data_IF_027220929257
#
_entry.id   IF_027220929257
#
_cell.length_a   1.000
_cell.length_b   1.000
_cell.length_c   1.000
_cell.angle_alpha   90.00
_cell.angle_beta   90.00
_cell.angle_gamma   90.00
#
_symmetry.space_group_name_H-M   'P 1'
#
loop_
_entity.id
_entity.type
_entity.pdbx_description
1 polymer ?
#
# COMPACT_ATOMS: atom_id res chain seq x y z
N UNK A 1 -4.84 33.32 -42.16
CA UNK A 1 -6.28 32.58 -42.05
C UNK A 1 -6.36 32.09 -40.72
N UNK A 2 -7.04 32.76 -39.86
CA UNK A 2 -6.82 32.36 -38.28
C UNK A 2 -7.79 31.66 -38.16
N UNK A 3 -6.91 30.44 -37.32
CA UNK A 3 -8.03 29.38 -36.93
C UNK A 3 -8.10 29.73 -35.38
N UNK A 4 -8.97 30.20 -35.21
CA UNK A 4 -10.00 30.60 -33.86
C UNK A 4 -10.67 29.25 -33.67
N UNK A 5 -10.62 28.22 -32.88
CA UNK A 5 -11.69 27.46 -32.07
C UNK A 5 -12.67 28.20 -32.20
N UNK A 6 -14.32 27.57 -33.22
CA UNK A 6 -15.44 28.08 -32.00
C UNK A 6 -16.31 27.81 -31.27
N UNK A 7 -16.49 28.47 -30.30
CA UNK A 7 -17.19 28.17 -28.81
C UNK A 7 -17.54 26.74 -28.89
N UNK A 8 -18.35 26.57 -30.08
CA UNK A 8 -18.97 24.87 -29.71
C UNK A 8 -18.07 24.08 -29.89
N UNK A 9 -17.15 24.19 -30.73
CA UNK A 9 -15.35 23.49 -30.64
C UNK A 9 -14.90 23.33 -29.28
N UNK A 10 -15.03 24.40 -28.78
CA UNK A 10 -14.64 24.48 -27.26
C UNK A 10 -15.34 24.13 -26.57
N UNK A 11 -16.60 24.25 -26.47
CA UNK A 11 -17.57 23.22 -25.64
C UNK A 11 -17.50 22.18 -25.53
N UNK A 12 -17.24 21.69 -26.63
CA UNK A 12 -17.08 20.10 -27.28
C UNK A 12 -15.91 19.46 -27.06
N UNK A 13 -14.71 20.50 -26.31
CA UNK A 13 -13.47 19.63 -26.20
C UNK A 13 -13.89 19.43 -24.60
N UNK A 14 -14.48 20.87 -24.08
CA UNK A 14 -14.24 20.91 -22.81
C UNK A 14 -15.36 19.60 -22.44
N UNK A 15 -16.34 19.43 -23.18
CA UNK A 15 -17.36 18.58 -22.54
C UNK A 15 -17.18 16.70 -23.04
N UNK A 16 -15.61 16.74 -24.02
CA UNK A 16 -15.40 15.64 -23.96
C UNK A 16 -13.87 15.14 -23.02
N UNK A 17 -13.78 15.94 -22.26
CA UNK A 17 -13.55 15.57 -20.84
C UNK A 17 -14.07 15.00 -19.93
N UNK A 18 -15.16 15.31 -19.91
CA UNK A 18 -15.75 14.97 -19.04
C UNK A 18 -16.78 13.96 -19.31
N UNK A 19 -16.42 13.22 -20.20
CA UNK A 19 -17.42 11.96 -20.71
C UNK A 19 -16.57 10.94 -21.49
N UNK A 20 -15.68 10.62 -20.53
CA UNK A 20 -14.69 9.22 -20.51
C UNK A 20 -15.10 8.89 -18.87
N UNK A 21 -15.82 9.10 -18.07
CA UNK A 21 -16.04 8.16 -16.86
C UNK A 21 -17.00 7.11 -17.04
N UNK A 22 -16.24 5.46 -17.40
CA UNK A 22 -16.96 4.45 -17.31
C UNK A 22 -17.48 4.66 -16.14
N UNK A 23 -18.44 4.10 -15.76
CA UNK A 23 -19.01 3.71 -14.44
C UNK A 23 -18.91 2.56 -13.78
N UNK A 24 -17.59 1.75 -14.49
CA UNK A 24 -17.33 0.77 -14.04
C UNK A 24 -15.41 0.68 -13.23
N UNK A 25 -15.20 1.63 -13.47
CA UNK A 25 -13.78 1.88 -12.94
C UNK A 25 -13.99 1.75 -11.44
N UNK A 26 -13.05 0.83 -10.80
CA UNK A 26 -13.14 0.68 -9.25
C UNK A 26 -12.07 2.20 -8.30
N UNK A 27 -11.36 2.47 -9.18
CA UNK A 27 -10.99 3.94 -8.79
C UNK A 27 -10.25 4.68 -10.53
N UNK A 28 -10.34 6.16 -10.71
CA UNK A 28 -9.81 6.66 -11.70
C UNK A 28 -8.52 6.77 -12.16
N UNK A 29 -8.07 7.20 -12.89
CA UNK A 29 -6.54 7.22 -12.92
C UNK A 29 -5.98 8.27 -12.13
N UNK A 30 -6.81 9.43 -11.82
CA UNK A 30 -6.33 10.43 -10.92
C UNK A 30 -6.05 10.17 -9.73
N UNK A 31 -7.28 8.71 -8.99
CA UNK A 31 -7.07 8.29 -7.24
C UNK A 31 -6.02 6.96 -7.77
N UNK A 32 -5.46 6.22 -8.67
CA UNK A 32 -4.75 5.97 -8.96
C UNK A 32 -3.03 6.64 -8.84
N UNK A 33 -2.84 7.64 -9.57
CA UNK A 33 -1.74 8.07 -9.17
C UNK A 33 -1.54 8.78 -8.05
N UNK A 34 -2.66 9.47 -7.13
CA UNK A 34 -2.70 9.71 -6.00
C UNK A 34 -2.45 8.81 -4.64
N UNK A 35 -2.86 7.63 -5.31
CA UNK A 35 -2.91 6.70 -3.82
C UNK A 35 -1.45 5.74 -4.17
N UNK A 36 -0.51 5.87 -5.49
CA UNK A 36 0.38 5.87 -5.31
C UNK A 36 1.52 6.62 -4.82
N UNK A 37 1.36 7.75 -5.25
CA UNK A 37 1.96 8.62 -4.29
C UNK A 37 2.18 8.69 -2.76
N UNK A 38 1.00 8.41 -2.52
CA UNK A 38 0.65 8.19 -0.75
C UNK A 38 1.43 6.95 -0.37
N UNK A 39 0.82 6.10 -1.32
CA UNK A 39 2.43 4.73 -0.76
C UNK A 39 3.70 4.72 -1.33
N UNK A 40 4.47 5.18 -1.99
CA UNK A 40 5.53 5.73 -2.11
C UNK A 40 5.97 6.55 -0.72
N UNK A 41 5.37 7.62 -0.82
CA UNK A 41 6.09 8.52 0.52
C UNK A 41 6.08 7.52 1.96
N UNK A 42 4.83 7.04 1.91
CA UNK A 42 4.53 6.15 3.27
C UNK A 42 5.44 5.12 3.61
N UNK A 43 5.42 4.01 2.69
CA UNK A 43 6.50 3.06 2.44
C UNK A 43 7.69 3.15 1.86
N UNK A 44 8.55 4.82 1.85
CA UNK A 44 9.98 4.80 2.07
C UNK A 44 10.25 5.66 3.40
N UNK A 45 9.22 5.96 4.02
CA UNK A 45 9.39 5.69 5.58
C UNK A 45 9.61 4.70 6.25
N UNK A 46 8.89 3.36 5.75
CA UNK A 46 8.91 2.11 6.88
C UNK A 46 10.36 1.38 6.04
N UNK A 47 10.58 1.96 5.07
CA UNK A 47 11.79 1.71 4.53
C UNK A 47 12.69 1.53 5.75
N UNK A 48 13.28 3.06 6.15
CA UNK A 48 13.71 3.34 7.30
C UNK A 48 13.84 2.82 8.26
N UNK A 49 12.44 2.55 8.86
CA UNK A 49 12.09 1.73 9.74
C UNK A 49 12.95 0.29 10.01
N UNK A 50 12.57 -0.62 8.65
CA UNK A 50 13.06 -1.26 8.83
C UNK A 50 14.14 -1.94 8.61
N UNK A 51 14.89 -0.88 8.29
CA UNK A 51 16.52 -0.71 8.11
C UNK A 51 17.23 -0.78 9.60
N UNK A 52 16.55 -0.04 10.31
CA UNK A 52 16.94 0.06 11.91
C UNK A 52 16.93 -0.77 12.24
N UNK A 53 15.75 -1.57 12.16
CA UNK A 53 15.48 -3.51 13.07
C UNK A 53 15.81 -4.63 12.50
N UNK A 54 16.52 -4.05 11.19
CA UNK A 54 17.24 -5.79 10.53
C UNK A 54 18.82 -5.31 10.00
N UNK A 55 18.90 -3.79 10.40
CA UNK A 55 20.82 -3.19 10.68
C UNK A 55 21.19 -4.27 9.21
N UNK A 56 20.33 -4.02 8.06
CA UNK A 56 20.95 -3.65 6.65
C UNK A 56 20.39 -2.94 5.97
N UNK A 57 21.12 -2.15 4.92
CA UNK A 57 20.45 -1.41 3.90
C UNK A 57 19.05 -2.49 3.17
N UNK A 58 18.30 -1.38 3.15
CA UNK A 58 16.58 -1.87 3.10
C UNK A 58 16.19 -0.99 2.03
N UNK A 59 16.05 -1.42 0.41
CA UNK A 59 15.46 -0.30 -0.25
C UNK A 59 14.09 -0.85 -1.08
N UNK A 60 12.99 0.16 -1.24
CA UNK A 60 11.44 -0.39 -1.34
C UNK A 60 11.51 0.82 -2.74
N UNK A 61 10.58 0.09 -3.85
CA UNK A 61 10.80 0.67 -4.91
C UNK A 61 9.38 2.14 -5.00
N UNK A 62 9.52 2.03 -5.97
CA UNK A 62 8.46 2.77 -6.37
C UNK A 62 7.01 1.73 -6.83
N UNK A 63 5.51 2.03 -6.02
CA UNK A 63 4.85 1.33 -6.24
C UNK A 63 3.79 1.30 -7.79
N UNK A 64 3.62 -0.05 -7.94
CA UNK A 64 2.80 -0.46 -8.87
C UNK A 64 1.25 -0.53 -8.25
N UNK A 65 0.43 0.26 -8.73
CA UNK A 65 -1.29 0.14 -8.38
C UNK A 65 -1.68 -0.73 -9.42
N UNK A 66 -2.40 -1.63 -9.16
CA UNK A 66 -3.12 -2.62 -9.87
C UNK A 66 -4.51 -2.77 -9.26
N UNK A 67 -5.67 -3.49 -9.55
CA UNK A 67 -6.71 -4.05 -9.52
C UNK A 67 -6.42 -5.89 -8.98
N UNK A 68 -6.87 -6.28 -8.27
CA UNK A 68 -6.67 -7.93 -8.53
C UNK A 68 -8.09 -8.01 -7.76
N UNK A 69 -7.96 -9.84 -7.67
CA UNK A 69 -9.11 -10.45 -6.91
C UNK A 69 -8.08 -12.01 -6.33
N UNK A 70 -9.19 -12.43 -5.64
CA UNK A 70 -8.32 -13.54 -4.33
C UNK A 70 -7.37 -14.70 -5.85
N UNK A 71 -8.37 -15.11 -6.84
CA UNK A 71 -7.83 -15.72 -7.86
C UNK A 71 -6.21 -15.78 -8.60
N UNK A 72 -6.70 -14.39 -8.54
CA UNK A 72 -5.30 -13.71 -9.34
C UNK A 72 -3.97 -13.70 -8.49
N UNK A 73 -4.08 -13.44 -7.02
CA UNK A 73 -2.98 -13.57 -6.21
C UNK A 73 -2.80 -15.52 -5.91
N UNK A 74 -3.51 -16.38 -5.92
CA UNK A 74 -3.49 -17.37 -5.65
C UNK A 74 -2.30 -18.02 -7.30
N UNK A 75 -3.03 -17.74 -8.00
CA UNK A 75 -2.05 -17.98 -9.12
C UNK A 75 -0.72 -17.23 -9.69
N UNK A 76 -1.17 -16.24 -8.73
CA UNK A 76 1.04 -15.43 -8.98
C UNK A 76 1.48 -16.12 -7.43
N UNK A 77 1.36 -16.67 -6.72
CA UNK A 77 1.96 -17.15 -5.51
C UNK A 77 1.80 -18.97 -5.52
N UNK A 78 2.76 -19.58 -5.71
CA UNK A 78 2.94 -20.80 -5.45
C UNK A 78 3.07 -21.64 -3.81
N UNK A 79 3.17 -20.55 -3.16
CA UNK A 79 3.69 -21.08 -2.10
C UNK A 79 2.98 -20.27 -1.01
N UNK A 80 3.07 -21.00 0.38
CA UNK A 80 2.31 -20.20 1.09
C UNK A 80 2.85 -19.11 1.32
N UNK A 81 2.15 -17.98 2.09
CA UNK A 81 2.53 -17.06 2.18
C UNK A 81 2.29 -16.06 3.63
N UNK A 82 2.88 -15.24 4.43
CA UNK A 82 2.51 -14.32 5.38
C UNK A 82 1.69 -13.27 5.07
N UNK A 83 0.60 -13.26 5.82
CA UNK A 83 -0.24 -11.74 5.63
C UNK A 83 -0.82 -11.41 6.88
N UNK A 84 -0.69 -10.39 6.99
CA UNK A 84 -0.26 -9.09 8.35
C UNK A 84 -1.47 -8.55 8.08
N UNK A 85 -2.29 -8.33 8.64
CA UNK A 85 -3.78 -7.75 8.84
C UNK A 85 -3.26 -6.36 9.76
N UNK A 86 -3.91 -5.31 9.04
CA UNK A 86 -3.56 -4.03 10.06
C UNK A 86 -5.13 -2.99 10.38
N UNK A 87 -5.49 -3.09 11.02
CA UNK A 87 -6.60 -2.20 11.11
C UNK A 87 -6.31 -0.39 11.70
N UNK A 88 -7.01 0.60 10.78
CA UNK A 88 -6.82 1.85 11.47
C UNK A 88 -7.81 2.13 12.37
N UNK A 89 -7.59 2.63 13.10
CA UNK A 89 -8.21 2.78 14.67
C UNK A 89 -8.72 4.36 15.09
N UNK A 90 -7.92 5.12 14.29
CA UNK A 90 -8.06 6.61 14.34
C UNK A 90 -7.63 7.54 12.53
N UNK A 91 -8.26 8.26 12.10
CA UNK A 91 -8.30 8.95 10.83
C UNK A 91 -8.72 8.59 9.79
N UNK A 92 -9.02 7.40 9.76
CA UNK A 92 -9.27 6.55 8.45
C UNK A 92 -10.12 5.29 9.14
N UNK A 93 -10.82 4.82 8.82
CA UNK A 93 -12.15 3.85 9.02
C UNK A 93 -11.77 2.51 7.99
N UNK A 94 -11.18 1.08 8.15
CA UNK A 94 -10.93 0.20 7.74
C UNK A 94 -9.49 -0.66 8.29
N UNK A 95 -8.86 -1.72 6.99
CA UNK A 95 -7.91 -2.39 6.93
C UNK A 95 -7.24 -2.41 5.92
N UNK A 96 -5.89 -2.99 5.58
CA UNK A 96 -4.91 -3.66 4.58
C UNK A 96 -4.49 -4.77 5.21
N UNK A 97 -4.23 -5.39 4.41
CA UNK A 97 -3.44 -6.70 4.44
C UNK A 97 -1.82 -6.63 3.72
N UNK A 98 -0.83 -6.68 4.65
CA UNK A 98 0.67 -7.11 3.86
C UNK A 98 0.71 -8.35 3.67
N UNK A 99 1.16 -8.53 2.12
CA UNK A 99 1.47 -9.93 1.72
C UNK A 99 3.08 -10.02 1.98
N UNK A 100 3.49 -11.05 2.53
CA UNK A 100 4.74 -11.29 2.49
C UNK A 100 5.18 -12.67 1.92
N UNK A 101 6.70 -13.17 1.41
CA UNK A 101 6.87 -14.35 1.18
C UNK A 101 7.35 -14.90 2.38
N UNK A 102 6.79 -16.19 2.71
CA UNK A 102 7.37 -17.08 3.76
C UNK A 102 8.85 -16.62 4.67
N UNK A 103 9.95 -16.93 2.80
CA UNK A 103 11.22 -17.18 2.99
C UNK A 103 11.85 -15.16 3.43
N UNK A 104 11.19 -14.47 2.94
CA UNK A 104 11.89 -13.23 3.34
C UNK A 104 10.93 -12.62 5.10
N UNK A 105 9.74 -13.30 5.60
CA UNK A 105 10.00 -13.42 6.57
C UNK A 105 10.98 -13.73 7.60
N UNK A 106 11.27 -14.90 7.23
CA UNK A 106 12.55 -15.69 8.06
C UNK A 106 13.17 -14.73 8.33
N UNK A 107 13.84 -14.47 7.10
CA UNK A 107 15.20 -13.51 6.55
C UNK A 107 15.17 -12.65 7.27
N UNK A 108 14.18 -11.72 7.19
CA UNK A 108 13.69 -10.14 8.35
C UNK A 108 13.50 -11.15 9.67
N UNK A 109 12.98 -12.19 10.37
CA UNK A 109 12.99 -11.97 11.89
C UNK A 109 14.76 -12.58 12.21
N UNK A 110 15.01 -13.43 11.57
CA UNK A 110 16.20 -14.03 12.18
C UNK A 110 17.51 -12.84 12.02
N UNK A 111 17.63 -11.81 11.56
CA UNK A 111 18.11 -10.44 11.08
C UNK A 111 18.11 -9.57 12.63
N UNK A 112 16.34 -9.79 12.74
CA UNK A 112 16.00 -8.72 13.86
C UNK A 112 16.18 -9.86 15.78
N UNK A 113 16.43 -11.37 15.20
CA UNK A 113 17.02 -11.97 16.70
C UNK A 113 18.59 -11.70 16.52
N UNK A 114 19.26 -10.84 15.89
CA UNK A 114 20.82 -10.82 15.54
C UNK A 114 21.55 -11.64 15.16
N UNK A 115 20.99 -12.72 14.01
CA UNK A 115 20.96 -13.42 13.09
C UNK A 115 22.27 -12.60 11.85
N UNK A 116 22.49 -13.69 10.50
CA UNK A 116 23.15 -13.15 9.59
C UNK A 116 22.26 -13.23 8.45
N UNK A 117 20.49 -13.82 8.57
CA UNK A 117 19.62 -14.09 7.75
C UNK A 117 19.48 -15.16 7.23
N UNK A 118 20.82 -16.03 7.54
CA UNK A 118 20.62 -17.58 6.96
C UNK A 118 20.15 -18.38 7.58
N UNK A 119 19.37 -18.68 8.55
CA UNK A 119 18.88 -19.40 9.05
C UNK A 119 17.18 -19.08 8.66
N UNK A 120 17.08 -20.33 7.52
CA UNK A 120 15.72 -20.11 6.70
C UNK A 120 14.95 -21.51 6.98
N UNK A 121 15.48 -22.54 7.61
CA UNK A 121 15.10 -24.09 7.60
C UNK A 121 13.84 -23.95 8.58
N UNK A 122 13.33 -25.01 8.43
CA UNK A 122 11.95 -25.62 9.28
C UNK A 122 10.79 -24.83 8.56
N UNK A 123 9.76 -24.70 8.90
CA UNK A 123 8.09 -24.12 9.31
C UNK A 123 8.30 -22.55 10.02
N UNK A 124 7.39 -21.78 9.18
CA UNK A 124 7.47 -20.73 10.16
C UNK A 124 6.36 -20.72 11.48
N UNK A 125 7.39 -21.02 12.53
CA UNK A 125 6.70 -20.91 13.95
C UNK A 125 5.95 -19.74 14.52
N UNK A 126 5.22 -19.46 16.30
CA UNK A 126 5.24 -18.25 16.34
C UNK A 126 6.17 -17.28 16.71
N UNK A 127 6.71 -17.98 17.29
CA UNK A 127 8.30 -16.90 17.17
C UNK A 127 8.63 -15.91 15.87
N UNK A 128 8.29 -16.77 15.10
CA UNK A 128 8.55 -15.56 13.31
C UNK A 128 7.22 -15.12 13.03
N UNK A 129 6.03 -15.37 13.52
CA UNK A 129 4.74 -14.78 13.50
C UNK A 129 4.84 -13.10 14.49
N UNK A 130 5.24 -13.59 15.45
CA UNK A 130 5.23 -12.55 16.74
C UNK A 130 6.48 -11.47 16.22
N UNK A 131 7.58 -11.88 16.14
CA UNK A 131 8.58 -11.02 15.37
C UNK A 131 8.32 -9.92 14.14
N UNK A 132 7.81 -10.77 13.07
CA UNK A 132 7.13 -10.43 12.03
C UNK A 132 6.04 -9.03 12.40
N UNK A 133 5.21 -9.54 13.43
CA UNK A 133 4.34 -8.48 13.50
C UNK A 133 4.15 -7.48 14.20
N UNK A 134 5.82 -7.04 15.10
CA UNK A 134 6.58 -6.67 15.74
C UNK A 134 7.24 -5.38 14.90
N UNK A 135 8.10 -6.05 13.80
CA UNK A 135 8.42 -5.13 12.56
C UNK A 135 7.75 -4.46 12.04
N UNK A 136 6.80 -5.19 11.47
CA UNK A 136 5.37 -4.27 10.89
C UNK A 136 4.56 -3.62 12.02
N UNK A 137 4.51 -3.44 12.82
CA UNK A 137 3.90 -2.54 13.84
C UNK A 137 5.15 -1.46 14.15
N UNK A 138 6.11 -1.35 13.79
CA UNK A 138 7.07 0.01 13.67
C UNK A 138 7.32 0.18 12.47
N UNK A 139 6.94 -0.57 11.48
CA UNK A 139 7.25 -0.14 10.20
C UNK A 139 5.53 0.72 9.95
N UNK A 140 4.74 0.10 9.50
CA UNK A 140 3.20 0.87 9.78
C UNK A 140 3.20 2.06 11.05
N UNK A 141 3.40 2.01 11.31
CA UNK A 141 3.46 2.98 12.71
C UNK A 141 4.08 4.02 12.23
N UNK A 142 5.21 4.12 11.69
CA UNK A 142 6.01 5.26 11.12
C UNK A 142 5.44 5.57 9.76
N UNK A 143 4.82 4.57 8.62
CA UNK A 143 3.73 5.49 7.72
C UNK A 143 2.58 5.74 8.24
N UNK A 144 1.96 5.72 9.25
CA UNK A 144 1.01 5.88 9.86
C UNK A 144 0.83 7.81 10.29
N UNK A 145 2.25 7.56 10.96
CA UNK A 145 3.04 8.79 11.10
C UNK A 145 3.40 9.86 10.14
N UNK A 146 3.64 9.23 8.25
CA UNK A 146 3.68 10.26 7.47
C UNK A 146 2.61 10.21 7.34
N UNK A 147 1.70 9.41 6.73
CA UNK A 147 0.00 9.53 6.45
C UNK A 147 -0.79 10.54 7.68
N UNK A 148 -0.11 10.74 8.78
CA UNK A 148 -0.41 11.72 9.48
C UNK A 148 -0.60 12.96 9.05
N UNK A 149 0.63 13.16 8.64
CA UNK A 149 1.31 14.20 8.15
C UNK A 149 0.45 14.91 6.83
N UNK A 150 0.55 14.00 6.00
CA UNK A 150 -0.03 14.42 4.41
C UNK A 150 -1.53 14.51 4.30
N UNK A 151 -2.46 13.87 5.27
CA UNK A 151 -3.61 14.18 5.42
C UNK A 151 -4.03 14.64 6.58
N UNK A 152 -2.90 15.67 6.79
CA UNK A 152 -3.49 16.82 8.34
C UNK A 152 -4.30 16.10 9.06
N UNK A 153 -4.27 14.77 9.58
CA UNK A 153 -5.18 14.59 10.23
C UNK A 153 -4.70 13.61 11.16
N UNK A 154 -4.57 12.87 12.65
CA UNK A 154 -3.99 11.91 13.33
C UNK A 154 -4.53 10.95 12.92
N UNK A 155 -3.91 9.83 12.23
CA UNK A 155 -3.86 8.42 11.60
C UNK A 155 -2.82 7.55 12.80
N UNK A 156 -3.97 6.20 13.25
CA UNK A 156 -3.46 5.34 14.21
C UNK A 156 -3.69 4.28 13.71
N UNK A 157 -2.84 3.11 14.07
CA UNK A 157 -3.40 1.54 13.21
C UNK A 157 -3.10 0.54 14.77
N UNK A 158 -3.97 -0.57 14.78
CA UNK A 158 -4.16 -1.44 15.97
C UNK A 158 -2.59 -2.06 15.69
N UNK A 159 -2.41 -3.21 16.74
CA UNK A 159 -1.39 -3.92 16.32
C UNK A 159 -1.79 -4.81 14.83
N UNK A 160 -0.25 -5.39 14.48
CA UNK A 160 -0.76 -5.96 13.25
C UNK A 160 -0.71 -7.56 13.47
N UNK A 161 -1.38 -8.48 13.39
CA UNK A 161 -1.97 -9.70 13.41
C UNK A 161 -1.43 -10.09 12.05
N UNK A 162 -0.48 -11.46 12.49
CA UNK A 162 0.52 -12.04 11.11
C UNK A 162 -0.40 -13.49 11.42
N UNK A 163 -0.50 -13.99 10.05
CA UNK A 163 -0.64 -15.80 9.40
C UNK A 163 -0.46 -16.07 8.82
N UNK A 164 0.02 -17.15 8.55
CA UNK A 164 0.62 -17.83 7.86
C UNK A 164 -1.00 -18.63 6.85
N UNK A 165 -0.96 -18.05 4.90
CA UNK A 165 -2.01 -18.41 4.40
C UNK A 165 -1.36 -19.56 3.42
N UNK A 166 -2.10 -20.28 3.49
CA UNK A 166 -2.11 -21.17 2.39
C UNK A 166 -2.87 -21.49 1.73
N UNK A 167 -2.69 -20.28 0.06
CA UNK A 167 -3.20 -19.69 -0.73
C UNK A 167 -4.12 -20.56 -1.63
N UNK A 168 -3.71 -21.67 -1.74
CA UNK A 168 -4.12 -23.49 -2.60
C UNK A 168 -4.97 -24.07 -1.45
N UNK A 169 -4.86 -24.11 -0.29
CA UNK A 169 -5.86 -24.65 0.62
C UNK A 169 -6.93 -23.52 1.06
N UNK A 170 -6.53 -22.58 1.06
CA UNK A 170 -7.97 -21.73 1.86
C UNK A 170 -9.13 -21.77 1.13
N UNK A 171 -10.30 -22.21 1.30
CA UNK A 171 -11.18 -22.22 1.34
C UNK A 171 -12.47 -20.96 0.95
N UNK A 172 -12.18 -20.24 1.89
CA UNK A 172 -12.73 -19.18 2.42
C UNK A 172 -11.85 -17.77 2.85
N UNK A 173 -11.71 -16.78 1.73
CA UNK A 173 -10.99 -15.94 1.59
C UNK A 173 -11.45 -14.67 2.45
N UNK A 174 -13.06 -14.86 2.91
CA UNK A 174 -13.78 -14.07 3.76
C UNK A 174 -13.39 -14.46 5.02
N UNK A 175 -13.23 -15.32 5.48
CA UNK A 175 -11.99 -15.63 6.95
C UNK A 175 -11.00 -14.97 6.79
N UNK A 176 -10.26 -14.68 6.18
CA UNK A 176 -9.22 -13.79 6.48
C UNK A 176 -9.81 -12.33 6.51
N UNK A 177 -10.78 -11.84 5.75
CA UNK A 177 -10.75 -10.45 5.45
C UNK A 177 -12.32 -10.34 4.16
N UNK A 178 -13.28 -9.62 4.58
CA UNK A 178 -14.71 -9.81 4.16
C UNK A 178 -14.24 -9.76 2.67
N UNK A 179 -13.11 -8.15 2.66
CA UNK A 179 -12.93 -7.17 0.98
C UNK A 179 -12.11 -7.95 0.22
N UNK A 180 -11.60 -9.40 0.35
CA UNK A 180 -11.04 -10.12 -0.21
C UNK A 180 -12.10 -11.26 -1.08
N UNK A 181 -13.68 -11.03 -0.45
CA UNK A 181 -14.40 -12.17 -1.37
C UNK A 181 -14.65 -11.47 -2.64
N UNK A 182 -13.88 -9.44 -3.01
CA UNK A 182 -14.17 -8.65 -3.84
C UNK A 182 -13.11 -8.64 -4.54
N UNK A 183 -13.07 -7.56 -6.08
CA UNK A 183 -11.86 -6.88 -6.42
C UNK A 183 -11.24 -6.15 -5.63
N UNK A 184 -10.33 -5.62 -4.98
CA UNK A 184 -9.37 -4.88 -4.28
C UNK A 184 -8.17 -4.04 -5.05
N UNK A 185 -8.02 -2.87 -4.14
CA UNK A 185 -6.51 -2.47 -4.97
C UNK A 185 -4.98 -3.26 -4.48
N UNK A 186 -4.64 -3.60 -5.14
CA UNK A 186 -3.29 -4.56 -4.96
C UNK A 186 -2.01 -3.18 -5.54
N UNK A 187 -1.28 -2.69 -4.35
CA UNK A 187 0.00 -1.57 -4.46
C UNK A 187 1.24 -2.67 -4.53
N UNK A 188 2.00 -2.50 -4.91
CA UNK A 188 3.10 -3.80 -5.26
C UNK A 188 4.78 -2.68 -5.05
N UNK A 189 5.20 -3.48 -4.24
CA UNK A 189 6.69 -2.98 -4.23
C UNK A 189 7.72 -3.84 -4.71
N UNK A 190 8.63 -3.95 -4.50
CA UNK A 190 9.91 -4.13 -5.22
C UNK A 190 10.89 -4.17 -3.76
N UNK A 191 11.12 -4.98 -3.01
CA UNK A 191 11.72 -4.55 -1.41
C UNK A 191 13.73 -5.69 -1.82
N UNK A 192 14.11 -4.78 -1.26
CA UNK A 192 15.64 -5.35 -1.58
C UNK A 192 16.20 -5.01 0.10
N UNK A 193 16.92 -6.20 0.39
CA UNK A 193 17.53 -6.32 2.03
C UNK A 193 18.89 -6.81 1.83
N UNK A 194 19.65 -5.85 1.39
CA UNK A 194 21.27 -5.74 1.16
C UNK A 194 21.29 -7.26 -0.35
N UNK A 195 21.71 -8.15 0.23
CA UNK A 195 21.88 -9.34 -0.46
C UNK A 195 20.57 -10.47 -0.25
N UNK A 196 20.11 -10.74 0.75
CA UNK A 196 19.46 -11.45 1.30
C UNK A 196 18.07 -11.52 0.41
N UNK A 197 17.65 -10.63 -0.06
CA UNK A 197 16.09 -10.27 0.05
C UNK A 197 15.95 -9.80 -1.33
N UNK A 198 15.38 -10.38 -2.12
CA UNK A 198 15.38 -10.00 -3.74
C UNK A 198 13.88 -9.90 -3.62
N UNK A 199 12.98 -9.35 -3.54
CA UNK A 199 11.70 -10.35 -3.01
C UNK A 199 9.95 -8.84 -4.24
N UNK A 200 9.02 -8.98 -3.39
CA UNK A 200 7.92 -8.35 -4.10
C UNK A 200 7.27 -8.50 -2.53
N UNK A 201 6.70 -7.24 -1.77
CA UNK A 201 6.19 -6.83 -0.65
C UNK A 201 4.43 -6.45 -1.39
N UNK A 202 3.38 -7.05 -0.92
CA UNK A 202 2.28 -6.38 -1.31
C UNK A 202 1.51 -6.01 -0.32
N UNK A 203 0.49 -4.62 -0.79
CA UNK A 203 -0.55 -4.21 0.15
C UNK A 203 -1.87 -4.05 -0.60
N UNK A 204 -2.60 -5.30 0.08
CA UNK A 204 -4.23 -5.63 -0.33
C UNK A 204 -4.73 -4.57 0.15
N UNK A 205 -5.96 -3.84 -0.32
CA UNK A 205 -7.07 -2.57 -0.16
C UNK A 205 -8.37 -2.63 -0.40
N UNK A 206 -9.34 -2.49 0.62
CA UNK A 206 -10.49 -1.92 -0.16
C UNK A 206 -10.57 -1.08 -0.79
N UNK A 207 -11.43 -0.90 -2.05
CA UNK A 207 -11.48 -0.02 -2.88
C UNK A 207 -11.94 1.34 -2.22
N UNK A 208 -13.09 1.09 -1.20
CA UNK A 208 -13.42 2.38 -0.50
C UNK A 208 -12.57 3.09 0.12
N UNK A 209 -11.40 2.06 0.77
CA UNK A 209 -10.49 3.03 1.62
C UNK A 209 -8.91 3.51 1.13
N UNK A 210 -9.31 3.31 -0.05
CA UNK A 210 -8.35 3.68 -1.25
C UNK A 210 -9.04 5.02 -1.60
N UNK A 211 -10.58 5.46 -2.05
CA UNK A 211 -10.71 6.51 -1.91
C UNK A 211 -11.14 7.28 -0.83
N UNK A 212 -11.15 6.86 0.07
CA UNK A 212 -10.87 7.49 1.55
C UNK A 212 -9.88 8.24 1.66
N UNK A 213 -8.55 8.10 1.48
CA UNK A 213 -7.17 8.04 1.17
C UNK A 213 -6.87 9.23 0.53
N UNK A 214 -7.79 9.03 -0.64
CA UNK A 214 -7.53 9.98 -1.82
C UNK A 214 -8.07 11.53 -1.43
N UNK A 215 -9.40 11.00 -1.17
CA UNK A 215 -10.14 12.38 -0.92
C UNK A 215 -9.22 13.46 0.00
N UNK A 216 -8.73 13.05 1.16
CA UNK A 216 -8.24 13.31 1.90
C UNK A 216 -6.61 14.47 1.35
N UNK A 217 -6.19 14.05 0.26
CA UNK A 217 -5.01 14.40 -0.46
C UNK A 217 -5.79 15.19 -1.52
N UNK A 218 -6.93 15.47 -1.72
CA UNK A 218 -7.45 16.45 -2.93
C UNK A 218 -7.63 17.23 -2.25
N UNK A 219 -7.46 17.46 -1.19
CA UNK A 219 -8.33 18.56 -0.72
C UNK A 219 -7.35 19.77 0.36
N UNK A 220 -5.77 19.31 -0.04
CA UNK A 220 -4.77 19.81 0.31
C UNK A 220 -4.03 20.63 -0.82
N UNK A 221 -4.56 19.93 -2.22
CA UNK A 221 -3.96 20.34 -3.33
C UNK A 221 -4.65 21.62 -4.19
N UNK A 222 -5.65 21.64 -3.37
CA UNK A 222 -6.91 23.02 -4.14
C UNK A 222 -6.96 24.21 -2.80
N UNK A 223 -6.36 23.91 -1.68
CA UNK A 223 -6.07 24.53 -0.65
C UNK A 223 -4.57 25.81 -0.45
N UNK A 224 -3.88 24.99 -1.50
CA UNK A 224 -2.40 25.49 -1.34
C UNK A 224 -2.72 26.68 -2.33
N UNK A 225 -2.20 28.17 -1.73
CA UNK A 225 -2.40 29.04 -2.10
C UNK A 225 -1.89 29.58 -3.88
N UNK A 226 -2.25 29.94 -4.61
CA UNK A 226 -1.59 29.65 -5.47
C UNK A 226 -0.52 30.90 -6.01
N UNK A 227 0.79 30.89 -6.41
CA UNK A 227 2.00 31.75 -6.12
C UNK A 227 1.27 33.03 -7.04
N UNK A 228 0.55 33.07 -7.89
CA UNK A 228 -0.39 34.56 -8.29
C UNK A 228 -0.98 35.21 -7.14
N UNK A 229 -1.27 34.91 -6.00
CA UNK A 229 -1.62 35.50 -4.77
C UNK A 229 -1.09 36.41 -3.89
N UNK A 230 0.41 36.25 -4.02
CA UNK A 230 1.18 36.62 -3.61
C UNK A 230 2.14 38.55 -4.25
N UNK A 231 1.73 37.65 -5.49
CA UNK A 231 1.82 39.00 -6.04
C UNK A 231 0.94 40.70 -6.27
N UNK A 232 0.00 40.68 -5.13
CA UNK A 232 -0.95 41.32 -5.09
C UNK A 232 -1.60 42.13 -3.63
N UNK A 233 0.01 42.18 -2.87
CA UNK A 233 -0.30 42.82 -1.51
C UNK A 233 1.25 44.47 -1.81
#
# INVERSE_FOLDING_TARGET
MDGVLSQEEINALLNNNDAADSSDEILTESEKDAIGEIANISMGTAATTLFSLVNRRVEISTPVVSFSNWDKIVDEYEKPCVFIKIGYTQGLNGSNILVLKEKDVKIITDLMMGGDGTNINGEIGELHLSAISEAMNQMMGSSATSLSSMLNRTIDISPPIAEVVDLKNTLNEGEIDSFLSEEFVKISFHMEIGDLVDSEIMQLYPPAFVKEMCKGVSCLLYTSPSPRDYAAS
#
